data_IF_598568530978
#
_entry.id   IF_598568530978
#
_cell.length_a   1.000
_cell.length_b   1.000
_cell.length_c   1.000
_cell.angle_alpha   90.00
_cell.angle_beta   90.00
_cell.angle_gamma   90.00
#
_symmetry.space_group_name_H-M   'P 1'
#
loop_
_entity.id
_entity.type
_entity.pdbx_description
1 polymer ?
#
# COMPACT_ATOMS: atom_id res chain seq x y z
N UNK A 1 -1.15 -31.13 -0.93
CA UNK A 1 -1.01 -29.70 -1.10
C UNK A 1 -1.17 -29.15 -0.24
N UNK A 2 -0.30 -27.93 0.05
CA UNK A 2 -1.15 -26.89 1.46
C UNK A 2 -1.98 -26.12 1.43
N UNK A 3 -2.66 -26.39 2.00
CA UNK A 3 -3.88 -25.39 2.49
C UNK A 3 -4.13 -24.18 2.01
N UNK A 4 -4.74 -23.25 1.72
CA UNK A 4 -4.56 -22.30 1.05
C UNK A 4 -4.78 -21.61 2.36
N UNK A 5 -5.46 -20.83 3.10
CA UNK A 5 -5.99 -20.56 4.49
C UNK A 5 -4.02 -20.40 5.47
N UNK A 6 -3.65 -21.95 5.52
CA UNK A 6 -2.49 -22.01 6.07
C UNK A 6 -1.24 -21.16 5.28
N UNK A 7 -1.41 -20.77 4.36
CA UNK A 7 -0.07 -20.07 3.31
C UNK A 7 -0.49 -18.64 3.58
N UNK A 8 -1.55 -17.88 3.82
CA UNK A 8 -1.99 -16.95 4.13
C UNK A 8 -1.38 -16.67 5.37
N UNK A 9 -1.67 -17.12 6.34
CA UNK A 9 -1.47 -17.06 7.69
C UNK A 9 0.20 -17.17 7.68
N UNK A 10 1.17 -18.06 7.31
CA UNK A 10 2.45 -17.90 7.75
C UNK A 10 2.47 -16.73 6.70
N UNK A 11 2.06 -16.13 5.30
CA UNK A 11 2.38 -14.83 4.72
C UNK A 11 2.34 -13.87 5.68
N UNK A 12 0.86 -13.64 6.68
CA UNK A 12 0.56 -12.99 7.37
C UNK A 12 1.85 -12.82 8.51
N UNK A 13 1.81 -13.71 9.02
CA UNK A 13 2.75 -13.30 10.25
C UNK A 13 4.16 -13.21 10.03
N UNK A 14 4.82 -13.34 8.64
CA UNK A 14 5.92 -12.96 7.99
C UNK A 14 5.68 -11.55 7.74
N UNK A 15 4.82 -10.95 6.66
CA UNK A 15 4.40 -10.03 7.10
C UNK A 15 4.89 -8.82 8.14
N UNK A 16 3.97 -9.05 9.65
CA UNK A 16 3.42 -8.49 10.35
C UNK A 16 4.82 -8.31 10.54
N UNK A 17 5.54 -9.47 11.35
CA UNK A 17 6.67 -9.79 11.78
C UNK A 17 8.09 -8.88 11.53
N UNK A 18 8.02 -9.22 10.24
CA UNK A 18 9.13 -8.44 9.00
C UNK A 18 8.93 -6.59 9.16
N UNK A 19 7.72 -6.11 8.43
CA UNK A 19 7.03 -5.22 8.51
C UNK A 19 7.34 -4.29 9.95
N UNK A 20 7.39 -4.55 11.18
CA UNK A 20 6.68 -3.63 12.33
C UNK A 20 8.32 -3.81 12.90
N UNK A 21 9.26 -4.25 12.48
CA UNK A 21 10.40 -4.70 12.58
C UNK A 21 10.71 -3.52 11.71
N UNK A 22 10.85 -3.86 10.71
CA UNK A 22 11.49 -2.79 9.85
C UNK A 22 11.05 -0.97 9.55
N UNK A 23 9.58 -1.26 9.70
CA UNK A 23 9.17 -0.01 10.23
C UNK A 23 9.68 0.72 12.22
N UNK A 24 10.09 0.00 12.80
CA UNK A 24 10.36 0.52 14.00
C UNK A 24 11.96 0.73 13.71
N UNK A 25 12.69 0.11 13.08
CA UNK A 25 13.96 0.72 13.05
C UNK A 25 13.76 1.85 11.76
N UNK A 26 13.30 1.77 11.04
CA UNK A 26 13.19 2.76 10.15
C UNK A 26 12.85 4.17 11.15
N UNK A 27 11.41 4.42 11.77
CA UNK A 27 11.48 5.25 12.72
C UNK A 27 12.96 5.72 13.87
N UNK A 28 13.46 4.77 14.37
CA UNK A 28 14.20 4.97 15.37
C UNK A 28 15.78 5.26 14.46
N UNK A 29 15.93 4.60 12.92
CA UNK A 29 16.62 5.56 12.10
C UNK A 29 15.90 7.54 11.71
N UNK A 30 15.29 7.56 11.71
CA UNK A 30 14.69 8.50 11.41
C UNK A 30 15.18 9.58 12.65
N UNK A 31 14.76 9.25 13.90
CA UNK A 31 15.06 10.11 14.54
C UNK A 31 16.31 10.60 15.16
N UNK A 32 17.30 9.30 14.80
CA UNK A 32 18.51 9.42 15.94
C UNK A 32 20.13 9.55 14.48
N UNK A 33 19.41 9.03 13.05
CA UNK A 33 20.56 9.58 12.10
C UNK A 33 19.92 10.72 10.98
N UNK A 34 19.11 11.32 11.61
CA UNK A 34 18.03 12.02 10.35
C UNK A 34 19.24 13.42 10.19
N UNK A 35 19.95 14.05 9.60
CA UNK A 35 20.25 15.02 8.76
C UNK A 35 19.40 16.22 9.12
N UNK A 36 20.06 17.49 9.55
CA UNK A 36 19.23 19.04 9.68
C UNK A 36 18.71 18.76 8.36
N UNK A 37 19.52 19.14 6.76
CA UNK A 37 18.54 19.36 5.74
C UNK A 37 17.86 18.10 5.49
N UNK A 38 17.20 17.18 6.44
CA UNK A 38 16.16 16.27 5.84
C UNK A 38 15.23 16.52 7.14
N UNK A 39 15.34 17.57 7.91
CA UNK A 39 14.39 17.26 9.02
C UNK A 39 12.67 17.53 8.18
N UNK A 40 12.27 18.14 7.60
CA UNK A 40 11.32 18.55 7.00
C UNK A 40 10.86 16.79 6.35
N UNK A 41 11.57 16.45 5.36
CA UNK A 41 11.21 14.68 4.92
C UNK A 41 11.08 13.97 5.76
N UNK A 42 11.81 14.22 7.28
CA UNK A 42 11.59 13.09 8.38
C UNK A 42 10.22 12.69 8.96
N UNK A 43 9.61 14.23 8.77
CA UNK A 43 8.43 13.85 8.83
C UNK A 43 7.20 13.22 8.38
N UNK A 44 7.34 13.31 6.77
CA UNK A 44 6.90 12.71 6.12
C UNK A 44 6.98 11.20 6.05
N UNK A 45 8.36 10.77 6.54
CA UNK A 45 8.50 8.99 6.97
C UNK A 45 8.20 8.59 7.64
N UNK A 46 8.07 9.48 8.97
CA UNK A 46 7.61 8.83 10.13
C UNK A 46 5.96 8.84 9.96
N UNK A 47 5.54 9.60 9.18
CA UNK A 47 3.78 9.45 8.60
C UNK A 47 3.90 8.40 8.23
N UNK A 48 5.20 7.90 6.65
CA UNK A 48 4.22 7.00 6.39
C UNK A 48 4.58 5.37 7.00
N UNK A 49 5.90 5.58 7.90
CA UNK A 49 5.81 4.12 8.76
C UNK A 49 4.67 4.50 9.92
N UNK A 50 3.77 5.04 10.39
CA UNK A 50 2.71 5.26 11.22
C UNK A 50 1.68 4.47 10.04
N UNK A 51 1.16 4.77 8.59
CA UNK A 51 -0.09 4.53 8.01
C UNK A 51 1.02 3.16 7.69
N UNK A 52 2.43 2.66 7.55
CA UNK A 52 2.43 1.13 7.31
C UNK A 52 1.77 0.33 8.24
N UNK A 53 2.38 0.83 9.65
CA UNK A 53 2.22 0.02 10.74
C UNK A 53 0.92 -0.10 11.28
N UNK A 54 -0.31 0.87 11.28
CA UNK A 54 -2.30 0.73 10.97
C UNK A 54 -2.17 -0.06 9.70
N UNK A 55 -1.49 -0.37 8.41
CA UNK A 55 -1.59 -1.10 7.31
C UNK A 55 -1.56 -2.48 8.26
N UNK A 56 -0.53 -2.93 8.67
CA UNK A 56 0.30 -4.04 9.31
C UNK A 56 -0.74 -4.51 10.45
N UNK A 57 -1.24 -3.59 11.03
CA UNK A 57 -2.55 -4.12 11.97
C UNK A 57 -3.91 -4.47 11.38
N UNK A 58 -4.08 -3.78 10.37
CA UNK A 58 -5.03 -4.16 10.09
C UNK A 58 -5.23 -6.04 9.30
N UNK A 59 -4.17 -5.72 8.61
CA UNK A 59 -3.41 -7.33 7.93
C UNK A 59 -3.69 -7.59 8.81
N UNK A 60 -3.20 -7.92 10.07
CA UNK A 60 -3.16 -8.81 10.98
C UNK A 60 -4.36 -9.11 12.11
N UNK A 61 -5.67 -7.97 12.17
CA UNK A 61 -6.75 -8.71 12.05
C UNK A 61 -7.83 -8.59 11.72
N UNK A 62 -7.73 -8.54 10.32
CA UNK A 62 -8.51 -8.91 9.27
C UNK A 62 -7.91 -10.14 8.52
N UNK A 63 -6.57 -9.93 7.89
CA UNK A 63 -5.89 -10.58 6.35
C UNK A 63 -6.92 -11.27 5.46
N UNK A 64 -7.40 -10.49 4.61
CA UNK A 64 -8.35 -10.53 3.57
C UNK A 64 -7.72 -11.49 2.43
N UNK A 65 -8.17 -12.11 2.14
CA UNK A 65 -8.40 -12.96 0.98
C UNK A 65 -9.24 -13.00 -0.09
N UNK A 66 -8.86 -12.53 -1.07
CA UNK A 66 -9.42 -12.19 -2.62
C UNK A 66 -9.35 -13.55 -3.23
N UNK A 67 -10.58 -13.45 -3.55
CA UNK A 67 -10.94 -15.28 -4.61
C UNK A 67 -11.60 -14.78 -5.36
N UNK A 68 -12.09 -15.61 -6.33
CA UNK A 68 -13.06 -15.40 -7.76
C UNK A 68 -13.75 -17.25 -7.57
N UNK A 69 -14.75 -17.01 -7.26
CA UNK A 69 -15.48 -18.28 -7.45
C UNK A 69 -16.93 -18.08 -7.80
N UNK A 70 -17.10 -18.60 -8.98
CA UNK A 70 -18.51 -18.89 -9.64
C UNK A 70 -18.71 -17.82 -10.74
N UNK A 71 -18.28 -16.99 -10.46
CA UNK A 71 -18.71 -15.64 -11.19
C UNK A 71 -18.88 -14.49 -10.22
N UNK A 72 -18.70 -14.92 -9.02
CA UNK A 72 -18.15 -13.63 -7.68
C UNK A 72 -16.56 -13.49 -7.68
N UNK A 73 -16.78 -12.30 -7.44
CA UNK A 73 -15.48 -12.01 -6.62
C UNK A 73 -15.76 -12.19 -5.07
N UNK A 74 -15.38 -13.12 -4.04
CA UNK A 74 -15.62 -13.65 -2.66
C UNK A 74 -13.98 -12.78 -2.11
N UNK A 75 -13.96 -12.03 -0.92
CA UNK A 75 -13.67 -11.64 -0.12
C UNK A 75 -13.70 -12.41 1.53
N UNK A 76 -12.95 -13.40 1.82
CA UNK A 76 -12.28 -14.44 3.02
C UNK A 76 -11.79 -13.12 4.28
N UNK A 77 -11.57 -13.37 5.40
CA UNK A 77 -11.00 -12.85 6.34
C UNK A 77 -10.52 -14.17 7.12
N UNK A 78 -9.21 -14.27 7.41
CA UNK A 78 -8.61 -15.31 8.22
C UNK A 78 -7.90 -14.39 9.62
N UNK A 79 -8.24 -13.40 9.70
CA UNK A 79 -7.36 -12.93 10.63
C UNK A 79 -7.94 -12.94 12.58
N UNK A 80 -7.06 -12.26 12.95
CA UNK A 80 -7.62 -12.46 14.34
C UNK A 80 -8.98 -12.05 14.39
N UNK A 81 -9.60 -11.22 13.82
CA UNK A 81 -11.30 -10.90 13.99
C UNK A 81 -11.96 -11.71 12.85
N UNK A 82 -12.03 -13.03 12.66
CA UNK A 82 -12.66 -13.94 11.45
C UNK A 82 -13.40 -14.13 11.75
N UNK A 83 -13.74 -14.45 13.25
CA UNK A 83 -15.27 -14.65 13.79
C UNK A 83 -16.14 -14.21 14.41
N UNK A 84 -16.02 -12.46 13.67
CA UNK A 84 -16.97 -11.50 14.24
C UNK A 84 -18.42 -11.77 13.52
N UNK A 85 -19.26 -11.28 14.21
CA UNK A 85 -20.66 -11.90 13.53
C UNK A 85 -20.73 -10.36 12.57
N UNK A 86 -21.54 -10.81 11.53
CA UNK A 86 -22.51 -9.77 11.10
C UNK A 86 -22.80 -8.59 12.04
N UNK A 87 -23.06 -7.65 11.40
CA UNK A 87 -22.50 -7.36 10.73
C UNK A 87 -20.66 -6.56 10.17
N UNK A 88 -20.29 -7.10 12.25
CA UNK A 88 -18.79 -6.28 12.03
C UNK A 88 -18.07 -6.73 11.69
N UNK A 89 -17.91 -7.72 10.91
CA UNK A 89 -16.88 -8.67 9.95
C UNK A 89 -16.78 -7.32 8.77
N UNK A 90 -18.20 -7.63 7.98
CA UNK A 90 -18.11 -6.38 6.83
C UNK A 90 -17.68 -5.14 7.35
N UNK A 91 -17.79 -4.56 8.44
CA UNK A 91 -16.98 -3.44 8.46
C UNK A 91 -15.98 -3.16 8.53
N UNK A 92 -15.35 -4.42 9.17
CA UNK A 92 -13.88 -3.92 8.91
C UNK A 92 -13.42 -4.70 7.85
N UNK A 93 -13.50 -5.35 6.89
CA UNK A 93 -13.02 -5.78 5.40
C UNK A 93 -13.20 -3.77 4.63
N UNK A 94 -14.89 -3.20 5.14
CA UNK A 94 -14.62 -1.76 4.58
C UNK A 94 -13.49 -1.14 4.93
N UNK A 95 -13.20 -1.05 5.92
CA UNK A 95 -11.77 -0.45 6.88
C UNK A 95 -10.52 -0.35 6.13
N UNK A 96 -10.71 -2.32 6.08
CA UNK A 96 -9.23 -2.60 5.25
C UNK A 96 -9.10 -1.95 3.71
N UNK A 97 -10.23 -1.80 3.09
CA UNK A 97 -10.37 -1.13 1.83
C UNK A 97 -10.18 -0.17 1.75
N UNK A 98 -10.42 0.72 2.60
CA UNK A 98 -10.15 2.33 3.08
C UNK A 98 -8.97 2.31 3.28
N UNK A 99 -8.03 1.82 4.19
CA UNK A 99 -7.04 2.15 4.52
C UNK A 99 -6.08 1.61 3.00
N UNK A 100 -6.39 0.19 2.38
CA UNK A 100 -5.36 0.31 1.31
C UNK A 100 -5.60 0.93 0.27
N UNK A 101 -6.99 1.80 0.43
CA UNK A 101 -7.27 3.12 -1.11
C UNK A 101 -6.10 4.08 -0.80
N UNK A 102 -6.27 4.33 0.54
CA UNK A 102 -6.01 5.91 1.29
C UNK A 102 -4.24 5.46 1.25
N UNK A 103 -3.75 4.52 1.09
CA UNK A 103 -2.15 4.60 1.70
C UNK A 103 -1.65 4.52 -0.22
N UNK A 104 -2.76 4.07 -1.25
CA UNK A 104 -1.86 4.03 -2.63
C UNK A 104 -2.22 5.38 -2.93
N UNK A 105 -3.20 6.19 -2.81
CA UNK A 105 -3.75 7.58 -3.40
C UNK A 105 -2.60 8.26 -2.54
N UNK A 106 -2.75 7.93 -0.99
CA UNK A 106 -1.74 8.67 -0.67
C UNK A 106 0.03 9.36 -1.10
N UNK A 107 0.44 7.92 -1.54
CA UNK A 107 1.63 8.16 -2.61
C UNK A 107 1.81 9.22 -2.92
N UNK A 108 0.80 9.74 -4.15
CA UNK A 108 1.32 11.30 -4.66
C UNK A 108 1.32 12.50 -3.47
N UNK A 109 0.95 12.53 -2.63
CA UNK A 109 1.27 13.54 -1.87
C UNK A 109 2.79 14.12 -1.14
N UNK A 110 3.42 13.35 -1.55
CA UNK A 110 4.94 13.33 -1.24
C UNK A 110 5.30 13.77 -2.35
N UNK A 111 5.24 14.02 -3.42
CA UNK A 111 5.63 14.52 -4.88
C UNK A 111 4.92 15.93 -4.81
N UNK A 112 3.64 16.10 -4.75
CA UNK A 112 3.33 17.43 -4.63
C UNK A 112 4.02 18.54 -3.12
N UNK A 113 3.61 18.15 -2.21
CA UNK A 113 4.30 18.82 -1.40
C UNK A 113 5.54 18.82 -1.81
N UNK A 114 6.42 18.16 -2.19
CA UNK A 114 8.19 18.06 -2.68
C UNK A 114 7.73 19.43 -3.92
N UNK A 115 6.81 19.16 -4.77
CA UNK A 115 6.66 20.02 -6.50
C UNK A 115 6.49 21.59 -5.37
N UNK A 116 5.74 21.60 -4.32
CA UNK A 116 5.14 22.92 -4.02
C UNK A 116 6.40 23.32 -2.88
N UNK A 117 7.25 22.82 -2.20
CA UNK A 117 8.44 23.46 -1.72
C UNK A 117 9.43 23.43 -2.50
N UNK A 118 10.27 22.80 -3.71
CA UNK A 118 11.30 23.13 -4.06
C UNK A 118 11.18 23.86 -5.59
N UNK A 119 9.58 24.00 -6.39
CA UNK A 119 9.46 24.35 -7.56
C UNK A 119 8.52 25.58 -7.48
N UNK A 120 8.28 26.08 -6.21
CA UNK A 120 7.02 27.30 -6.13
C UNK A 120 7.31 27.76 -4.91
N UNK A 121 8.69 27.39 -4.12
CA UNK A 121 9.05 28.50 -2.96
C UNK A 121 8.14 28.50 -2.28
N UNK A 122 7.14 27.83 -1.47
CA UNK A 122 6.37 27.71 -0.81
C UNK A 122 6.64 27.70 0.53
N UNK A 123 6.51 28.09 1.68
CA UNK A 123 6.63 28.08 3.01
C UNK A 123 5.41 27.13 3.71
N UNK A 124 5.72 25.77 3.62
CA UNK A 124 5.06 24.53 3.92
C UNK A 124 5.17 24.44 5.06
N UNK A 125 3.79 24.08 5.96
CA UNK A 125 3.75 23.68 6.97
C UNK A 125 3.44 22.36 7.08
N UNK A 126 3.64 21.53 8.08
CA UNK A 126 3.36 19.90 8.31
C UNK A 126 1.52 19.96 8.31
N UNK A 127 0.97 21.27 8.57
CA UNK A 127 -0.43 21.08 8.96
C UNK A 127 -0.86 21.30 6.93
N UNK A 128 0.25 21.74 6.00
CA UNK A 128 -0.74 22.13 4.31
C UNK A 128 -0.30 20.65 4.09
N UNK A 129 0.64 19.58 4.45
CA UNK A 129 0.59 18.56 3.79
C UNK A 129 -0.71 17.34 4.50
N UNK A 130 -0.87 17.25 5.49
CA UNK A 130 -2.40 17.41 6.43
C UNK A 130 -3.57 17.49 5.00
N UNK A 131 -3.23 18.99 4.98
CA UNK A 131 -4.39 19.58 4.11
C UNK A 131 -4.51 18.81 2.31
N UNK A 132 -3.35 18.21 2.07
CA UNK A 132 -3.39 18.27 0.89
C UNK A 132 -3.53 16.25 1.24
N UNK A 133 -4.26 15.64 2.06
CA UNK A 133 -4.26 14.69 2.30
C UNK A 133 -5.74 14.34 2.40
N UNK A 134 -6.50 15.57 2.83
CA UNK A 134 -8.05 15.98 2.88
C UNK A 134 -8.72 15.23 1.44
N UNK A 135 -8.44 15.94 0.27
CA UNK A 135 -9.02 15.42 -0.56
C UNK A 135 -9.32 13.87 -1.15
N UNK A 136 -8.31 13.34 -0.67
CA UNK A 136 -8.18 12.09 -1.26
C UNK A 136 -8.84 10.93 0.01
N UNK A 137 -9.11 11.73 0.97
CA UNK A 137 -10.00 10.83 1.74
C UNK A 137 -11.36 10.86 1.23
N UNK A 138 -12.11 11.62 0.89
CA UNK A 138 -13.33 12.03 0.23
C UNK A 138 -12.94 11.08 -1.10
N UNK A 139 -12.32 11.08 -1.73
CA UNK A 139 -12.19 9.68 -2.90
C UNK A 139 -12.65 8.49 -2.42
N UNK A 140 -11.52 7.90 -1.58
CA UNK A 140 -11.44 6.80 -1.09
C UNK A 140 -13.15 6.66 -0.14
N UNK A 141 -13.66 7.71 0.77
CA UNK A 141 -14.87 7.93 1.00
C UNK A 141 -16.57 7.01 -0.39
N UNK A 142 -16.23 7.59 -1.21
CA UNK A 142 -16.87 7.39 -2.75
C UNK A 142 -16.47 5.89 -3.02
N UNK A 143 -15.14 5.47 -2.61
CA UNK A 143 -14.73 3.91 -3.27
C UNK A 143 -15.46 2.91 -2.94
N UNK A 144 -15.24 3.00 -1.08
CA UNK A 144 -15.99 2.67 0.02
C UNK A 144 -17.87 2.59 -0.31
N UNK A 145 -18.25 3.09 -1.01
CA UNK A 145 -19.57 3.58 -0.91
C UNK A 145 -20.37 2.71 -2.66
N UNK A 146 -19.38 3.03 -3.44
CA UNK A 146 -19.30 1.73 -4.39
C UNK A 146 -19.15 0.46 -4.01
N UNK A 147 -17.98 0.28 -3.24
CA UNK A 147 -18.24 -1.62 -2.87
C UNK A 147 -19.35 -1.82 -1.77
N UNK A 148 -19.89 -0.84 -0.93
CA UNK A 148 -21.40 -1.12 -0.24
C UNK A 148 -22.72 -1.36 -1.45
N UNK A 149 -22.56 -0.18 -2.27
CA UNK A 149 -23.69 -0.97 -3.47
C UNK A 149 -23.38 -1.86 -4.85
N UNK A 150 -21.93 -2.33 -4.79
CA UNK A 150 -21.87 -3.47 -5.13
C UNK A 150 -22.05 -4.82 -4.70
N UNK A 151 -22.03 -4.45 -2.90
CA UNK A 151 -21.92 -5.86 -1.90
C UNK A 151 -23.13 -6.77 -2.19
N UNK A 152 -23.30 -7.79 -1.94
CA UNK A 152 -24.76 -8.80 -2.34
C UNK A 152 -25.17 -8.48 -0.53
N UNK A 153 -26.08 -8.32 0.22
CA UNK A 153 -26.38 -7.78 0.97
C UNK A 153 -27.63 -8.47 1.75
N UNK A 154 -28.53 -8.93 0.69
CA UNK A 154 -30.09 -8.93 1.20
C UNK A 154 -30.24 -10.58 2.02
N UNK A 155 -31.50 -10.94 2.57
CA UNK A 155 -31.37 -11.44 3.19
C UNK A 155 -32.00 -13.63 2.74
N UNK A 156 -32.29 -12.95 1.67
CA UNK A 156 -32.30 -14.18 0.67
C UNK A 156 -31.09 -14.85 0.14
N UNK A 157 -30.11 -13.87 0.16
CA UNK A 157 -28.62 -14.08 -0.35
C UNK A 157 -27.71 -14.67 0.37
N UNK A 158 -28.03 -14.77 2.06
CA UNK A 158 -27.36 -15.54 2.86
C UNK A 158 -27.29 -16.55 2.57
N UNK A 159 -28.43 -17.25 2.52
CA UNK A 159 -28.25 -18.81 2.16
C UNK A 159 -27.21 -19.29 1.53
N UNK A 160 -27.12 -18.89 0.04
CA UNK A 160 -26.35 -18.90 -1.17
C UNK A 160 -24.62 -18.61 -0.55
N UNK A 161 -24.82 -17.24 0.38
CA UNK A 161 -23.67 -16.97 0.88
C UNK A 161 -22.44 -18.10 1.21
N UNK A 162 -23.79 -18.73 2.43
CA UNK A 162 -23.29 -20.34 3.33
C UNK A 162 -22.96 -21.27 2.33
N UNK A 163 -23.73 -21.36 1.21
CA UNK A 163 -23.16 -22.16 0.26
C UNK A 163 -21.77 -22.21 -0.15
N UNK A 164 -21.60 -21.09 -0.66
CA UNK A 164 -20.46 -20.57 -1.37
C UNK A 164 -19.42 -20.55 -0.16
N UNK A 165 -19.37 -20.25 1.08
CA UNK A 165 -18.06 -20.62 2.17
C UNK A 165 -18.27 -21.86 2.55
N UNK A 166 -19.43 -22.60 2.63
CA UNK A 166 -19.11 -24.14 2.53
C UNK A 166 -18.04 -24.91 1.83
N UNK A 167 -18.31 -24.30 0.42
CA UNK A 167 -17.70 -25.10 -0.94
C UNK A 167 -16.61 -24.65 -1.03
N UNK A 168 -16.18 -23.46 -0.33
CA UNK A 168 -14.84 -22.76 -0.86
C UNK A 168 -13.58 -22.97 0.14
N UNK A 169 -14.63 -23.27 1.60
CA UNK A 169 -13.82 -24.07 3.01
C UNK A 169 -13.28 -25.11 2.46
N UNK A 170 -14.21 -26.19 1.73
CA UNK A 170 -13.84 -27.48 1.57
C UNK A 170 -12.73 -27.32 0.33
N UNK A 171 -12.73 -26.37 -0.54
CA UNK A 171 -12.03 -26.44 -1.60
C UNK A 171 -10.45 -25.71 -1.33
N UNK A 172 -10.12 -25.02 -0.33
CA UNK A 172 -9.30 -23.95 -0.04
C UNK A 172 -8.68 -25.09 1.14
N UNK A 173 -9.36 -25.50 2.21
CA UNK A 173 -8.94 -25.35 3.62
C UNK A 173 -8.87 -27.46 3.18
N UNK A 174 -9.68 -27.86 2.25
CA UNK A 174 -9.52 -29.57 2.28
C UNK A 174 -10.50 -30.41 3.24
N UNK A 175 -9.83 -31.06 4.05
CA UNK A 175 -10.55 -31.61 5.41
C UNK A 175 -10.27 -30.99 6.56
N UNK A 176 -9.11 -30.06 6.74
CA UNK A 176 -8.22 -29.31 8.09
C UNK A 176 -9.41 -28.39 8.46
N UNK A 177 -9.99 -29.11 9.61
CA UNK A 177 -11.16 -27.71 10.41
C UNK A 177 -10.70 -26.52 10.81
N UNK A 178 -9.60 -26.98 11.20
CA UNK A 178 -8.82 -25.96 11.79
C UNK A 178 -8.55 -24.09 11.71
N UNK A 179 -8.55 -23.93 9.74
CA UNK A 179 -8.73 -23.12 9.42
C UNK A 179 -9.95 -23.16 8.83
N UNK A 180 -10.93 -22.54 9.54
CA UNK A 180 -12.59 -22.13 8.92
C UNK A 180 -11.80 -20.84 8.42
N UNK A 181 -11.81 -20.29 6.88
CA UNK A 181 -12.18 -18.52 6.42
C UNK A 181 -13.45 -18.65 6.49
N UNK A 182 -13.74 -17.13 7.06
CA UNK A 182 -15.09 -16.83 6.88
C UNK A 182 -15.49 -15.56 6.03
N UNK A 183 -16.11 -15.96 4.97
CA UNK A 183 -16.81 -15.41 3.90
C UNK A 183 -17.23 -13.95 4.56
N UNK A 184 -16.65 -12.70 3.87
CA UNK A 184 -17.00 -11.43 4.40
C UNK A 184 -17.89 -10.49 3.46
N UNK A 185 -17.49 -10.98 2.09
CA UNK A 185 -18.31 -9.79 1.10
C UNK A 185 -18.06 -11.07 -0.06
N UNK A 186 -19.45 -10.81 -0.63
CA UNK A 186 -19.41 -11.34 -1.97
C UNK A 186 -20.24 -10.28 -3.13
N UNK A 187 -19.55 -10.45 -4.07
CA UNK A 187 -19.75 -9.06 -5.30
C UNK A 187 -19.53 -9.79 -6.68
N UNK A 188 -21.26 -9.43 -7.14
CA UNK A 188 -20.88 -10.44 -8.86
C UNK A 188 -20.19 -9.91 -9.73
N UNK A 189 -19.28 -10.43 -10.42
CA UNK A 189 -18.24 -9.74 -10.74
C UNK A 189 -18.92 -9.27 -12.05
N UNK A 190 -20.22 -9.46 -12.82
CA UNK A 190 -20.68 -9.06 -13.93
C UNK A 190 -21.73 -8.17 -13.65
N UNK A 191 -21.86 -7.63 -12.24
CA UNK A 191 -22.81 -6.39 -11.94
C UNK A 191 -22.21 -4.90 -12.00
N UNK A 192 -23.25 -4.25 -12.42
CA UNK A 192 -22.76 -2.41 -12.89
C UNK A 192 -22.25 -1.92 -11.92
N UNK A 193 -22.57 -1.86 -10.43
CA UNK A 193 -22.14 -1.26 -9.89
C UNK A 193 -20.24 -1.17 -9.19
N UNK A 194 -20.06 -3.05 -9.59
CA UNK A 194 -18.91 -3.43 -9.71
C UNK A 194 -17.75 -2.72 -10.49
N UNK A 195 -18.69 -3.08 -12.37
CA UNK A 195 -17.35 -2.49 -12.98
C UNK A 195 -17.59 -0.77 -12.52
N UNK A 196 -18.62 -0.04 -12.07
CA UNK A 196 -17.94 1.16 -12.01
C UNK A 196 -16.87 1.39 -11.21
N UNK A 197 -17.25 0.71 -9.97
CA UNK A 197 -16.26 0.65 -9.04
C UNK A 197 -14.98 0.19 -9.44
N UNK A 198 -14.62 -0.51 -10.06
CA UNK A 198 -13.56 -1.00 -11.02
C UNK A 198 -12.70 0.41 -11.89
N UNK A 199 -13.56 0.91 -12.81
CA UNK A 199 -13.28 1.95 -13.58
C UNK A 199 -12.99 2.91 -12.52
N UNK A 200 -13.83 3.34 -11.73
CA UNK A 200 -13.12 4.47 -10.77
C UNK A 200 -11.64 4.37 -10.01
N UNK A 201 -11.96 3.49 -9.71
CA UNK A 201 -10.50 2.74 -8.90
C UNK A 201 -8.97 3.16 -10.06
N UNK A 202 -9.10 2.46 -11.44
CA UNK A 202 -8.35 2.41 -12.05
C UNK A 202 -7.96 3.83 -12.91
N UNK A 203 -9.06 4.57 -12.95
CA UNK A 203 -9.29 5.77 -12.96
C UNK A 203 -8.73 6.81 -11.62
N UNK A 204 -8.81 6.25 -10.64
CA UNK A 204 -8.30 7.59 -9.90
C UNK A 204 -6.98 6.92 -9.46
N UNK A 205 -6.14 5.86 -9.60
CA UNK A 205 -4.98 5.57 -9.72
C UNK A 205 -4.09 6.56 -11.17
N UNK A 206 -4.81 6.02 -12.10
CA UNK A 206 -4.11 6.55 -13.18
C UNK A 206 -3.92 8.35 -12.93
N UNK A 207 -4.65 8.53 -12.53
CA UNK A 207 -4.52 10.17 -12.22
C UNK A 207 -3.64 10.88 -11.12
N UNK A 208 -3.23 9.89 -9.81
CA UNK A 208 -2.16 9.96 -9.24
C UNK A 208 -0.86 9.41 -9.85
N UNK A 209 -0.60 8.39 -10.86
CA UNK A 209 0.49 7.93 -11.60
C UNK A 209 0.94 9.39 -12.46
N UNK A 210 -0.02 9.86 -13.29
CA UNK A 210 0.03 11.39 -13.90
C UNK A 210 0.70 12.38 -13.16
N UNK A 211 0.55 12.49 -11.83
CA UNK A 211 0.82 13.30 -11.06
C UNK A 211 1.86 12.99 -10.26
N UNK A 212 2.18 11.95 -10.07
CA UNK A 212 3.59 11.52 -9.49
C UNK A 212 4.75 11.74 -10.58
N UNK A 213 4.40 11.11 -11.92
CA UNK A 213 5.41 11.54 -13.11
C UNK A 213 5.50 12.84 -13.53
N UNK A 214 4.76 13.61 -13.46
CA UNK A 214 4.08 14.94 -13.45
C UNK A 214 5.59 16.03 -12.73
N UNK A 215 5.07 15.40 -11.63
CA UNK A 215 6.12 16.40 -10.32
C UNK A 215 7.09 15.93 -10.37
N UNK A 216 7.26 14.45 -10.19
CA UNK A 216 8.93 14.11 -10.25
C UNK A 216 9.61 14.80 -11.44
N UNK A 217 9.13 14.67 -12.85
CA UNK A 217 9.63 15.40 -13.81
C UNK A 217 10.27 16.89 -13.50
N UNK A 218 9.07 17.59 -12.55
CA UNK A 218 9.10 18.67 -12.23
C UNK A 218 10.38 19.56 -11.61
N UNK A 219 10.32 18.11 -10.36
CA UNK A 219 11.25 18.32 -9.63
C UNK A 219 13.04 17.96 -9.82
N UNK A 220 12.90 17.06 -10.59
CA UNK A 220 14.09 16.60 -11.21
C UNK A 220 14.76 17.78 -12.56
N UNK A 221 14.08 18.51 -13.24
CA UNK A 221 14.31 19.60 -13.77
C UNK A 221 14.53 20.59 -13.01
N UNK A 222 13.25 21.10 -12.02
CA UNK A 222 13.87 22.47 -10.70
C UNK A 222 15.45 22.18 -10.78
N UNK A 223 15.86 21.03 -9.71
CA UNK A 223 17.01 20.84 -9.15
C UNK A 223 18.53 20.30 -10.20
N UNK A 224 18.08 19.78 -11.28
CA UNK A 224 19.17 20.09 -12.28
C UNK A 224 19.61 21.32 -12.62
N UNK A 225 18.75 22.53 -12.99
CA UNK A 225 19.00 23.95 -12.98
C UNK A 225 19.64 24.58 -11.66
N UNK A 226 19.15 23.92 -11.09
CA UNK A 226 19.87 24.70 -9.00
C UNK A 226 21.26 24.02 -9.54
N UNK A 227 21.49 23.27 -9.79
CA UNK A 227 23.26 22.58 -9.80
C UNK A 227 23.79 23.11 -10.65
N UNK A 228 23.39 23.71 -11.47
CA UNK A 228 24.61 24.27 -13.14
C UNK A 228 24.62 25.59 -12.46
N UNK A 229 23.69 26.61 -11.63
CA UNK A 229 23.95 27.73 -11.32
C UNK A 229 24.81 28.10 -10.48
N UNK A 230 25.08 27.04 -9.50
CA UNK A 230 25.93 26.84 -8.02
C UNK A 230 25.48 27.50 -7.29
N UNK A 231 24.57 28.12 -7.41
CA UNK A 231 23.35 29.13 -6.32
C UNK A 231 22.81 28.35 -4.66
N UNK A 232 23.12 27.31 -4.82
CA UNK A 232 22.40 26.33 -3.99
C UNK A 232 23.97 25.45 -3.44
N UNK A 233 23.82 24.98 -1.69
CA UNK A 233 24.67 24.43 -1.24
C UNK A 233 24.71 22.79 -1.89
N UNK A 234 25.61 22.41 -2.41
CA UNK A 234 25.90 21.21 -2.95
C UNK A 234 25.19 19.91 -2.07
N UNK A 235 25.30 20.08 -0.77
CA UNK A 235 24.74 18.95 0.05
C UNK A 235 23.33 18.59 -0.08
N UNK A 236 22.70 19.78 -0.26
CA UNK A 236 21.32 20.01 0.02
C UNK A 236 20.51 19.57 -1.41
N UNK A 237 21.64 19.90 -2.47
CA UNK A 237 21.02 19.34 -3.89
C UNK A 237 21.71 17.75 -3.60
N UNK A 238 22.46 17.54 -3.53
CA UNK A 238 22.68 15.84 -3.25
C UNK A 238 21.44 15.25 -2.18
N UNK A 239 21.08 15.67 -1.33
CA UNK A 239 19.96 15.09 -0.65
C UNK A 239 18.85 15.14 -1.17
N UNK A 240 18.62 16.51 -1.90
CA UNK A 240 17.07 16.51 -2.50
C UNK A 240 16.91 15.57 -4.00
N UNK A 241 18.01 15.36 -4.35
CA UNK A 241 18.13 13.84 -5.92
C UNK A 241 18.46 12.76 -4.73
N UNK A 242 18.30 12.33 -3.80
CA UNK A 242 18.61 11.27 -3.08
C UNK A 242 17.35 10.72 -2.96
N UNK A 243 16.38 11.83 -2.08
CA UNK A 243 14.57 11.84 -1.50
C UNK A 243 14.37 11.66 -3.11
N UNK A 244 14.28 12.34 -3.97
CA UNK A 244 13.54 11.92 -5.12
C UNK A 244 13.48 10.88 -6.20
N UNK A 245 14.58 9.98 -5.62
CA UNK A 245 14.71 8.56 -6.39
C UNK A 245 14.06 7.38 -5.08
N UNK A 246 14.44 7.87 -3.69
CA UNK A 246 13.56 6.86 -2.43
C UNK A 246 12.37 6.86 -3.11
N UNK A 247 11.79 8.54 -3.29
CA UNK A 247 10.31 8.37 -3.28
C UNK A 247 9.61 7.73 -4.78
N UNK A 248 10.43 7.81 -5.96
CA UNK A 248 10.19 7.75 -6.88
C UNK A 248 10.34 5.89 -7.08
N UNK A 249 11.25 5.38 -6.17
CA UNK A 249 11.34 3.86 -6.08
C UNK A 249 10.04 3.12 -5.34
N UNK A 250 9.77 4.33 -3.76
CA UNK A 250 8.75 4.02 -3.14
C UNK A 250 6.93 4.00 -4.21
N UNK A 251 7.42 4.90 -4.95
CA UNK A 251 5.98 4.77 -6.03
C UNK A 251 5.92 3.98 -6.74
N UNK A 252 6.80 2.81 -7.39
CA UNK A 252 6.52 2.09 -8.57
C UNK A 252 6.03 0.32 -7.39
N UNK A 253 5.81 0.61 -5.87
CA UNK A 253 5.09 -0.41 -5.22
C UNK A 253 3.45 -0.30 -5.65
N UNK A 254 3.36 1.09 -5.74
CA UNK A 254 1.35 0.55 -5.76
C UNK A 254 1.46 0.46 -6.94
N UNK A 255 2.32 0.53 -8.14
CA UNK A 255 2.00 0.00 -9.42
C UNK A 255 2.07 -1.77 -9.88
N UNK A 256 3.18 -2.34 -8.66
CA UNK A 256 3.09 -3.57 -8.53
C UNK A 256 2.08 -4.13 -7.88
N UNK A 257 1.33 -3.36 -6.96
CA UNK A 257 -0.02 -4.05 -6.21
C UNK A 257 -1.08 -4.28 -7.08
N UNK A 258 -0.94 -2.45 -8.28
CA UNK A 258 -1.95 -2.62 -9.10
C UNK A 258 -2.20 -3.45 -10.15
N UNK A 259 -1.45 -3.87 -10.50
CA UNK A 259 -0.68 -4.69 -11.59
C UNK A 259 -1.34 -6.43 -11.28
N UNK A 260 -0.84 -6.38 -9.61
CA UNK A 260 -1.66 -7.58 -9.33
C UNK A 260 -3.09 -7.62 -9.13
N UNK A 261 -3.56 -6.51 -8.64
CA UNK A 261 -4.98 -6.33 -8.62
C UNK A 261 -5.69 -6.23 -10.27
N UNK A 262 -5.13 -5.71 -11.11
CA UNK A 262 -5.67 -5.77 -12.72
C UNK A 262 -6.02 -7.27 -12.78
N UNK A 263 -4.72 -7.92 -12.94
CA UNK A 263 -4.52 -9.56 -13.24
C UNK A 263 -5.40 -10.82 -12.76
N UNK A 264 -5.77 -10.48 -11.20
CA UNK A 264 -6.76 -10.82 -10.54
C UNK A 264 -8.27 -10.37 -11.41
N UNK A 265 -8.11 -9.05 -11.56
CA UNK A 265 -9.63 -8.90 -12.27
C UNK A 265 -10.00 -9.43 -13.59
N UNK A 266 -9.02 -9.30 -14.40
CA UNK A 266 -8.84 -9.95 -15.67
C UNK A 266 -9.22 -11.60 -15.77
N UNK A 267 -8.55 -11.86 -15.05
CA UNK A 267 -8.66 -13.69 -15.00
C UNK A 267 -10.03 -13.90 -14.26
N UNK A 268 -10.72 -12.59 -13.14
CA UNK A 268 -12.09 -13.18 -13.21
C UNK A 268 -13.27 -12.76 -13.96
N UNK A 269 -12.96 -11.90 -15.16
CA UNK A 269 -14.13 -11.86 -15.93
C UNK A 269 -13.80 -12.78 -17.16
N UNK A 270 -12.19 -13.48 -17.57
CA UNK A 270 -12.12 -14.05 -18.20
C UNK A 270 -12.39 -16.00 -18.47
N UNK A 271 -11.89 -16.06 -16.87
CA UNK A 271 -11.82 -17.44 -17.04
C UNK A 271 -13.34 -18.13 -15.75
N UNK A 272 -13.97 -19.02 -16.02
CA UNK A 272 -14.75 -19.83 -15.48
C UNK A 272 -14.37 -21.14 -14.55
N UNK A 273 -12.66 -21.52 -14.93
CA UNK A 273 -12.24 -22.75 -14.51
C UNK A 273 -11.82 -22.54 -12.62
N UNK A 274 -12.15 -23.60 -12.00
CA UNK A 274 -11.54 -23.72 -10.67
C UNK A 274 -10.30 -23.49 -10.32
N UNK A 275 -9.24 -23.82 -11.62
CA UNK A 275 -8.04 -23.61 -11.52
C UNK A 275 -7.29 -21.44 -11.06
N UNK A 276 -8.15 -21.20 -11.43
CA UNK A 276 -7.74 -19.37 -11.55
C UNK A 276 -8.04 -19.22 -9.55
N UNK A 277 -8.81 -19.93 -9.20
CA UNK A 277 -8.86 -20.19 -7.84
C UNK A 277 -7.75 -19.60 -7.43
N UNK A 278 -6.73 -20.49 -7.22
CA UNK A 278 -5.17 -21.09 -6.84
C UNK A 278 -4.67 -19.98 -6.94
N UNK A 279 -4.37 -19.36 -8.03
CA UNK A 279 -3.44 -18.35 -8.82
C UNK A 279 -4.02 -16.71 -8.27
N UNK A 280 -5.56 -16.22 -8.17
CA UNK A 280 -5.53 -15.51 -7.41
C UNK A 280 -5.26 -15.27 -6.19
N UNK A 281 -5.85 -16.21 -5.41
CA UNK A 281 -5.20 -16.83 -3.90
C UNK A 281 -3.82 -16.33 -3.74
N UNK A 282 -2.89 -16.88 -4.44
CA UNK A 282 -1.88 -16.75 -4.57
C UNK A 282 -1.29 -15.69 -4.83
N UNK A 283 -1.45 -14.93 -5.91
CA UNK A 283 -1.00 -13.54 -6.30
C UNK A 283 -1.32 -12.29 -5.66
N UNK A 284 -2.72 -12.67 -4.19
CA UNK A 284 -3.20 -11.74 -3.52
C UNK A 284 -2.56 -11.61 -2.03
N UNK A 285 -1.24 -12.68 -1.99
CA UNK A 285 -0.27 -12.96 -0.74
C UNK A 285 0.40 -11.50 -0.72
N UNK A 286 0.90 -11.12 -1.85
CA UNK A 286 1.92 -9.38 -2.41
C UNK A 286 1.47 -8.19 -1.85
N UNK A 287 0.05 -8.23 -2.29
CA UNK A 287 -0.95 -7.04 -1.68
C UNK A 287 -0.67 -6.48 -0.33
N UNK A 288 0.38 -7.44 0.80
CA UNK A 288 0.17 -6.91 1.95
C UNK A 288 1.82 -5.99 1.98
N UNK A 289 2.62 -6.46 1.35
CA UNK A 289 3.76 -6.19 1.10
C UNK A 289 4.79 -4.64 0.66
N UNK A 290 3.33 -3.99 0.82
CA UNK A 290 4.40 -2.34 0.27
C UNK A 290 4.22 -2.09 2.18
N UNK A 291 3.76 -1.91 2.85
CA UNK A 291 3.94 -2.16 4.31
C UNK A 291 5.59 -2.10 5.20
N UNK A 292 5.76 -3.80 4.23
CA UNK A 292 7.66 -4.18 4.26
C UNK A 292 8.73 -3.30 3.67
N UNK A 293 7.90 -3.52 1.99
CA UNK A 293 9.49 -3.04 1.19
C UNK A 293 9.15 -1.68 1.15
N UNK A 294 8.15 -0.23 1.60
CA UNK A 294 8.64 0.90 1.64
C UNK A 294 9.46 0.94 3.00
N UNK A 295 9.54 0.78 4.01
CA UNK A 295 10.89 0.82 4.84
C UNK A 295 11.90 0.62 4.22
N UNK A 296 11.92 -0.31 3.81
CA UNK A 296 13.73 -1.72 3.48
C UNK A 296 13.51 -0.29 2.26
N UNK A 297 13.17 -0.29 1.55
CA UNK A 297 13.53 0.64 0.00
C UNK A 297 14.00 2.00 0.99
N UNK A 298 13.72 2.95 2.06
CA UNK A 298 14.19 3.95 2.56
C UNK A 298 15.70 3.42 3.34
N UNK A 299 15.17 2.59 4.04
CA UNK A 299 16.35 2.56 4.97
C UNK A 299 17.75 1.83 3.94
N UNK A 300 17.49 1.24 2.94
CA UNK A 300 18.47 0.86 1.69
C UNK A 300 19.12 2.38 0.60
N UNK A 301 18.26 2.96 0.61
CA UNK A 301 18.78 4.08 -0.34
C UNK A 301 18.92 4.99 0.40
N UNK A 302 18.68 5.48 1.66
CA UNK A 302 19.65 6.94 2.38
C UNK A 302 20.18 6.16 3.22
N UNK A 303 21.69 7.05 2.22
CA UNK A 303 23.00 6.92 3.11
C UNK A 303 23.42 6.50 4.61
N UNK A 304 22.69 7.85 5.49
CA UNK A 304 22.82 7.66 6.55
C UNK A 304 22.28 7.00 7.48
N UNK A 305 21.41 5.89 6.73
CA UNK A 305 20.65 4.78 7.10
C UNK A 305 21.31 3.32 6.66
N UNK A 306 21.66 3.52 5.97
CA UNK A 306 22.11 2.10 5.09
C UNK A 306 23.93 1.93 6.03
N UNK A 307 24.09 3.25 5.74
CA UNK A 307 26.07 3.07 6.61
C UNK A 307 26.19 2.51 7.99
N UNK A 308 24.66 3.06 8.74
CA UNK A 308 24.94 2.83 10.14
C UNK A 308 24.27 0.94 9.99
N UNK A 309 23.54 0.63 9.28
CA UNK A 309 23.73 -0.89 9.27
C UNK A 309 24.80 -1.90 8.81
N UNK A 310 25.11 -1.48 7.89
CA UNK A 310 26.51 -1.72 6.82
C UNK A 310 27.65 -1.71 7.74
N UNK A 311 27.60 -0.54 8.79
CA UNK A 311 28.64 0.07 9.80
C UNK A 311 30.23 0.09 8.58
N UNK A 312 29.88 1.28 7.42
CA UNK A 312 30.66 1.52 6.94
C UNK A 312 30.81 2.93 7.35
N UNK A 313 32.55 3.27 7.97
CA UNK A 313 32.69 4.17 8.25
C UNK A 313 32.33 5.22 6.97
N UNK A 314 31.91 6.51 7.56
CA UNK A 314 31.70 7.89 6.60
C UNK A 314 33.47 7.92 6.65
N UNK A 315 33.93 7.29 5.01
CA UNK A 315 35.28 8.14 4.73
C UNK A 315 34.82 9.66 4.35
N UNK A 316 35.18 10.13 4.93
CA UNK A 316 35.07 11.70 5.55
C UNK A 316 36.65 12.65 4.69
N UNK A 317 35.68 11.64 3.09
CA UNK A 317 37.32 12.55 1.98
C UNK A 317 36.51 13.68 1.64
N UNK A 318 36.56 14.86 2.25
CA UNK A 318 36.31 16.16 1.70
C UNK A 318 36.83 16.99 2.54
N UNK A 319 37.75 16.79 3.14
CA UNK A 319 38.82 17.65 4.16
C UNK A 319 39.99 17.91 3.78
N UNK A 320 40.40 18.59 1.98
CA UNK A 320 41.34 18.92 1.32
C UNK A 320 41.45 18.96 0.30
N UNK A 321 40.67 19.79 0.21
CA UNK A 321 40.33 21.06 -1.07
C UNK A 321 40.43 22.39 -0.79
N UNK A 322 41.34 23.19 0.24
CA UNK A 322 41.29 24.40 0.54
C UNK A 322 42.38 24.17 1.25
N UNK A 323 43.83 23.76 0.29
CA UNK A 323 44.93 24.80 0.15
C UNK A 323 45.21 24.98 -1.27
#
# INVERSE_FOLDING_TARGET
MIPVGRVHEINCWLVVTVGTVLNALLIWLVLTKSVKEMKIYSKVLLQTCVIDLLMILLVLLIQPIYVVFEGYNVLLSNGLLKNASPPYNFILMLIWFFGACFSTISSCVPFIYRYLLLCRLKNLTLLTYFKLLLPWLFFDLIFVGGIICAAYTDQMRCQKLEDINNSLNLFLNGKDTDSILTLTLLIETRSIPWAITVVYIIGVEAVCYIIIVVCGLKIRHTVGRAQRISLHNPRIIEVNRQLNYVLAAQSLLPLLEMALSILCLLTSVLSNSSDDLYFISYATLFMHYKAVLNPLITILMIPPYRNFITRRKRIDNFSSSHM
#
